data_IF_798419004277
#
_entry.id   IF_798419004277
#
_cell.length_a   1.000
_cell.length_b   1.000
_cell.length_c   1.000
_cell.angle_alpha   90.00
_cell.angle_beta   90.00
_cell.angle_gamma   90.00
#
_symmetry.space_group_name_H-M   'P 1'
#
loop_
_entity.id
_entity.type
_entity.pdbx_description
1 polymer ?
#
# COMPACT_ATOMS: atom_id res chain seq x y z
N UNK A 1 -10.90 3.21 -1.11
CA UNK A 1 -10.83 3.96 -1.98
C UNK A 1 -10.27 2.10 -3.10
N UNK A 2 -8.55 1.87 -2.86
CA UNK A 2 -7.81 1.33 -3.98
C UNK A 2 -8.27 -0.22 -3.60
N UNK A 3 -8.95 -0.73 -2.39
CA UNK A 3 -9.73 -1.89 -2.18
C UNK A 3 -10.83 -2.24 -2.57
N UNK A 4 -11.89 -0.94 -2.82
CA UNK A 4 -12.86 -1.01 -3.16
C UNK A 4 -13.03 -1.30 -5.11
N UNK A 5 -12.50 -0.31 -5.67
CA UNK A 5 -11.89 -0.30 -6.71
C UNK A 5 -11.65 -1.39 -7.56
N UNK A 6 -10.94 -2.44 -6.75
CA UNK A 6 -10.17 -3.87 -7.05
C UNK A 6 -11.47 -4.79 -6.67
N UNK A 7 -11.71 -4.87 -5.91
CA UNK A 7 -13.00 -5.66 -5.42
C UNK A 7 -14.42 -5.92 -6.50
N UNK A 8 -14.58 -4.05 -6.86
CA UNK A 8 -15.62 -4.38 -8.14
C UNK A 8 -14.94 -4.73 -9.83
N UNK A 9 -13.72 -4.61 -9.70
CA UNK A 9 -13.14 -4.78 -10.78
C UNK A 9 -12.89 -6.38 -11.33
N UNK A 10 -12.76 -6.80 -10.06
CA UNK A 10 -13.04 -8.38 -10.39
C UNK A 10 -14.22 -9.00 -10.22
N UNK A 11 -15.20 -8.25 -10.42
CA UNK A 11 -16.46 -8.88 -10.35
C UNK A 11 -17.47 -8.60 -11.43
N UNK A 12 -18.37 -10.04 -11.64
CA UNK A 12 -19.20 -9.21 -12.52
C UNK A 12 -20.98 -9.23 -11.96
N UNK A 13 -20.83 -9.15 -10.45
CA UNK A 13 -22.13 -8.47 -9.95
C UNK A 13 -21.65 -7.94 -8.18
N UNK A 14 -22.71 -7.24 -8.24
CA UNK A 14 -22.75 -6.70 -6.99
C UNK A 14 -22.64 -7.56 -5.57
N UNK A 15 -23.11 -8.98 -5.85
CA UNK A 15 -22.86 -10.04 -4.76
C UNK A 15 -21.40 -10.02 -4.74
N UNK A 16 -21.02 -10.61 -6.16
CA UNK A 16 -19.65 -10.68 -6.43
C UNK A 16 -18.55 -9.69 -5.66
N UNK A 17 -18.92 -8.41 -6.03
CA UNK A 17 -18.20 -7.40 -5.37
C UNK A 17 -18.10 -7.50 -3.80
N UNK A 18 -19.25 -7.81 -3.31
CA UNK A 18 -19.33 -7.75 -1.70
C UNK A 18 -18.27 -8.44 -1.23
N UNK A 19 -18.44 -9.94 -2.03
CA UNK A 19 -17.95 -11.00 -1.27
C UNK A 19 -16.20 -10.48 -1.39
N UNK A 20 -16.04 -10.19 -2.38
CA UNK A 20 -14.59 -9.64 -2.80
C UNK A 20 -14.03 -8.95 -1.88
N UNK A 21 -14.87 -7.89 -1.31
CA UNK A 21 -14.81 -6.86 -0.53
C UNK A 21 -14.24 -7.49 0.43
N UNK A 22 -14.99 -8.48 0.87
CA UNK A 22 -14.71 -9.21 2.58
C UNK A 22 -13.40 -10.06 1.98
N UNK A 23 -12.95 -10.55 1.02
CA UNK A 23 -11.45 -11.26 0.55
C UNK A 23 -10.60 -10.16 1.22
N UNK A 24 -10.54 -8.95 0.33
CA UNK A 24 -9.57 -8.13 0.30
C UNK A 24 -9.32 -7.48 1.95
N UNK A 25 -9.86 -7.28 2.59
CA UNK A 25 -10.54 -6.59 3.64
C UNK A 25 -10.02 -7.01 4.96
N UNK A 26 -10.80 -8.57 4.84
CA UNK A 26 -10.38 -8.99 6.42
C UNK A 26 -9.35 -9.98 6.19
N UNK A 27 -8.61 -10.29 7.36
CA UNK A 27 -7.66 -11.10 7.73
C UNK A 27 -8.78 -12.42 7.57
N UNK A 28 -8.56 -14.05 7.52
CA UNK A 28 -8.62 -14.66 8.45
C UNK A 28 -8.58 -15.11 9.49
N UNK A 29 -9.87 -15.55 10.37
CA UNK A 29 -9.80 -15.81 11.72
C UNK A 29 -8.92 -17.49 11.83
N UNK A 30 -8.87 -17.53 13.30
CA UNK A 30 -8.18 -19.04 13.72
C UNK A 30 -9.01 -20.34 12.63
N UNK A 31 -10.56 -20.23 12.72
CA UNK A 31 -10.91 -21.25 11.37
C UNK A 31 -10.61 -20.87 10.30
N UNK A 32 -9.76 -19.82 9.79
CA UNK A 32 -9.66 -19.75 8.23
C UNK A 32 -11.13 -18.97 7.71
N UNK A 33 -11.34 -18.30 8.09
CA UNK A 33 -13.13 -17.51 7.44
C UNK A 33 -12.29 -16.35 7.93
N UNK A 34 -13.02 -15.73 7.11
CA UNK A 34 -12.83 -14.07 6.89
C UNK A 34 -14.20 -13.44 7.52
N UNK A 35 -14.16 -12.97 8.58
CA UNK A 35 -14.87 -12.32 9.59
C UNK A 35 -15.19 -10.49 9.11
N UNK A 36 -16.06 -9.82 8.62
CA UNK A 36 -15.97 -8.79 8.48
C UNK A 36 -16.21 -7.56 9.78
N UNK A 37 -14.99 -7.85 10.47
CA UNK A 37 -15.10 -6.97 11.72
C UNK A 37 -13.78 -6.04 12.44
N UNK A 38 -14.00 -5.31 12.89
CA UNK A 38 -13.00 -4.68 13.13
C UNK A 38 -11.58 -4.96 12.91
N UNK A 39 -11.23 -5.92 14.47
CA UNK A 39 -10.26 -6.92 14.77
C UNK A 39 -9.71 -7.82 13.11
N UNK A 40 -10.28 -7.95 12.72
CA UNK A 40 -10.02 -8.68 11.55
C UNK A 40 -9.55 -8.12 10.07
N UNK A 41 -9.77 -6.62 10.03
CA UNK A 41 -9.80 -6.01 9.15
C UNK A 41 -7.70 -5.66 9.31
N UNK A 42 -7.25 -5.31 7.75
CA UNK A 42 -6.44 -5.13 7.43
C UNK A 42 -5.75 -3.40 7.51
N UNK A 43 -5.83 -3.28 8.76
CA UNK A 43 -5.33 -2.05 9.36
C UNK A 43 -4.03 -1.32 8.20
N UNK A 44 -3.11 -1.95 8.28
CA UNK A 44 -1.59 -1.06 7.85
C UNK A 44 -1.60 -1.70 6.13
N UNK A 45 -1.31 -0.50 5.67
CA UNK A 45 -1.20 -1.19 4.01
C UNK A 45 0.15 -2.04 3.87
N UNK A 46 1.38 -1.69 4.49
CA UNK A 46 2.36 -2.62 4.41
C UNK A 46 1.90 -3.90 4.62
N UNK A 47 1.48 -3.99 6.27
CA UNK A 47 1.23 -5.38 6.61
C UNK A 47 0.52 -6.00 5.42
N UNK A 48 -0.85 -5.45 4.60
CA UNK A 48 -1.30 -6.09 3.71
C UNK A 48 -0.35 -6.50 2.52
N UNK A 49 0.44 -5.39 2.22
CA UNK A 49 1.25 -5.69 0.68
C UNK A 49 2.36 -6.87 1.20
N UNK A 50 2.80 -7.27 2.53
CA UNK A 50 3.50 -7.96 2.71
C UNK A 50 3.28 -9.51 2.78
N UNK A 51 1.53 -9.31 3.76
CA UNK A 51 1.12 -10.81 4.23
C UNK A 51 -0.11 -11.01 3.72
N UNK A 52 -1.01 -9.92 2.80
CA UNK A 52 -1.73 -10.53 2.23
C UNK A 52 -1.95 -11.54 1.10
N UNK A 53 -2.03 -12.57 0.66
CA UNK A 53 -2.34 -13.51 -0.39
C UNK A 53 -2.23 -13.23 -1.73
N UNK A 54 -2.77 -12.02 -1.89
CA UNK A 54 -3.39 -11.80 -3.22
C UNK A 54 -2.31 -10.26 -3.55
N UNK A 55 -1.14 -9.88 -2.44
CA UNK A 55 -0.29 -8.83 -2.59
C UNK A 55 0.84 -9.93 -3.52
N UNK A 56 0.99 -9.06 -4.20
CA UNK A 56 2.75 -9.61 -4.87
C UNK A 56 3.14 -8.48 -4.71
N UNK A 57 4.74 -7.99 -3.38
CA UNK A 57 5.62 -6.72 -3.38
C UNK A 57 6.66 -7.37 -4.10
N UNK A 58 6.86 -6.23 -5.43
CA UNK A 58 7.91 -5.98 -6.92
C UNK A 58 8.81 -5.09 -5.66
N UNK A 59 8.77 -4.59 -4.95
CA UNK A 59 9.66 -3.39 -4.63
C UNK A 59 11.19 -3.68 -4.67
N UNK A 60 11.35 -4.88 -4.55
CA UNK A 60 12.88 -5.32 -4.40
C UNK A 60 13.10 -6.35 -5.64
N UNK A 61 12.35 -6.18 -6.39
CA UNK A 61 12.04 -7.12 -8.00
C UNK A 61 12.68 -5.55 -9.08
N UNK A 62 11.73 -4.17 -8.69
CA UNK A 62 12.02 -3.45 -9.79
C UNK A 62 13.28 -2.59 -9.73
N UNK A 63 14.42 -2.90 -8.65
CA UNK A 63 15.22 -1.81 -8.57
C UNK A 63 16.25 -3.22 -7.88
N UNK A 64 18.16 -2.44 -7.91
CA UNK A 64 18.48 -3.45 -6.98
C UNK A 64 18.84 -3.33 -5.60
N UNK A 65 18.35 -4.08 -4.97
CA UNK A 65 18.13 -4.16 -3.58
C UNK A 65 19.11 -3.38 -2.66
N UNK A 66 20.28 -3.14 -3.24
CA UNK A 66 21.37 -1.57 -2.54
C UNK A 66 20.79 -0.30 -2.88
N UNK A 67 19.80 0.19 -3.73
CA UNK A 67 19.16 1.19 -3.85
C UNK A 67 18.08 1.32 -2.76
N UNK A 68 17.73 -0.07 -2.63
CA UNK A 68 16.25 0.02 -1.33
C UNK A 68 16.93 0.85 0.08
N UNK A 69 15.74 1.46 0.89
CA UNK A 69 16.06 1.26 2.29
C UNK A 69 14.94 0.34 3.22
N UNK A 70 15.94 -0.26 4.46
CA UNK A 70 15.20 -0.69 4.96
C UNK A 70 14.43 -0.36 6.46
N UNK A 71 13.59 -0.79 6.93
CA UNK A 71 13.27 -0.55 8.31
C UNK A 71 12.70 -1.19 8.69
N UNK A 72 12.75 -1.63 10.25
CA UNK A 72 12.48 -2.70 11.27
C UNK A 72 11.37 -1.43 12.08
N UNK A 73 10.04 -2.06 12.22
CA UNK A 73 9.29 -1.64 12.57
C UNK A 73 8.29 -2.26 13.32
N UNK A 74 7.54 -2.16 14.82
CA UNK A 74 6.73 -2.33 15.12
C UNK A 74 5.22 -1.62 14.81
N UNK A 75 4.50 -2.60 13.88
CA UNK A 75 3.13 -1.92 13.37
C UNK A 75 1.93 -1.67 14.75
N UNK A 76 1.51 -0.45 14.95
CA UNK A 76 0.60 -0.14 15.85
C UNK A 76 1.15 -0.06 17.05
N UNK A 77 2.24 0.33 17.14
CA UNK A 77 3.43 0.36 18.14
C UNK A 77 4.10 1.58 18.61
N UNK A 78 3.62 3.12 18.91
CA UNK A 78 3.94 4.29 18.81
C UNK A 78 5.68 4.26 19.93
N UNK A 79 6.37 4.99 19.53
CA UNK A 79 7.42 5.00 20.64
C UNK A 79 7.66 5.22 21.50
N UNK A 80 6.38 5.97 22.21
CA UNK A 80 5.62 5.63 23.47
C UNK A 80 5.51 4.82 24.23
N UNK A 81 5.51 4.02 23.35
CA UNK A 81 4.82 2.25 24.04
C UNK A 81 3.14 2.66 23.86
N UNK A 82 2.28 3.47 23.52
CA UNK A 82 1.04 3.19 23.50
C UNK A 82 0.36 2.91 22.20
N UNK A 83 -0.45 2.08 21.90
CA UNK A 83 -0.93 2.06 20.50
C UNK A 83 -1.80 2.90 19.80
N UNK A 84 -1.51 2.78 18.46
CA UNK A 84 -1.81 3.52 17.83
C UNK A 84 -3.52 3.51 17.46
N UNK A 85 -3.84 2.40 16.95
CA UNK A 85 -5.61 1.95 16.89
C UNK A 85 -5.82 1.35 18.16
N UNK A 86 -6.86 1.53 18.85
CA UNK A 86 -7.95 1.06 19.74
C UNK A 86 -7.46 -0.62 19.67
N UNK A 87 -6.36 -1.38 19.87
CA UNK A 87 -6.31 -2.68 19.20
C UNK A 87 -5.56 -3.37 20.34
N UNK A 88 -5.05 -4.41 20.98
CA UNK A 88 -4.02 -5.16 21.48
C UNK A 88 -2.85 -5.47 21.55
N UNK A 89 -2.93 -5.06 20.10
CA UNK A 89 -1.87 -6.26 19.01
C UNK A 89 -0.66 -4.84 18.39
N UNK A 90 0.44 -5.48 18.42
CA UNK A 90 1.77 -5.10 17.37
C UNK A 90 2.09 -6.28 16.45
N UNK A 91 2.91 -5.71 15.32
CA UNK A 91 3.41 -6.49 14.36
C UNK A 91 4.45 -6.11 14.19
N UNK A 92 5.84 -6.88 14.32
CA UNK A 92 6.87 -6.42 13.64
C UNK A 92 7.14 -6.99 12.67
N UNK A 93 7.65 -5.83 11.86
CA UNK A 93 7.75 -6.13 10.23
C UNK A 93 9.23 -5.38 9.76
N UNK A 94 10.13 -5.75 8.88
CA UNK A 94 11.30 -5.29 8.07
C UNK A 94 10.41 -5.11 6.90
N UNK A 95 10.81 -3.79 6.68
CA UNK A 95 9.99 -3.45 4.99
C UNK A 95 10.71 -2.37 4.86
N UNK A 96 11.08 -2.90 2.94
CA UNK A 96 11.59 -2.52 1.82
C UNK A 96 11.07 -1.17 1.27
N UNK A 97 11.63 -0.20 1.13
CA UNK A 97 11.27 1.12 -0.03
C UNK A 97 12.30 1.19 -0.87
N UNK A 98 11.87 1.70 -2.14
CA UNK A 98 12.76 2.90 -2.80
C UNK A 98 12.32 4.15 -2.55
N UNK A 99 13.42 4.71 -1.83
CA UNK A 99 13.82 6.12 -1.54
C UNK A 99 13.05 6.96 -3.06
N UNK A 100 12.53 8.56 -3.01
CA UNK A 100 11.71 9.06 -3.61
C UNK A 100 12.54 9.16 -4.74
N UNK A 101 14.15 9.91 -3.94
CA UNK A 101 15.06 10.37 -5.21
C UNK A 101 15.57 8.84 -5.84
N UNK A 102 15.39 7.78 -5.76
CA UNK A 102 15.88 6.91 -6.76
C UNK A 102 14.43 6.65 -7.84
N UNK A 103 13.52 6.60 -7.37
CA UNK A 103 12.20 6.58 -8.63
C UNK A 103 12.45 7.61 -9.39
N UNK A 104 12.40 7.09 -10.62
CA UNK A 104 12.84 7.82 -11.74
C UNK A 104 12.23 7.02 -12.96
N UNK A 105 12.57 7.68 -14.08
CA UNK A 105 12.31 6.83 -15.55
C UNK A 105 12.50 5.40 -16.02
N UNK A 106 13.35 5.59 -15.39
CA UNK A 106 14.45 4.00 -15.33
C UNK A 106 13.54 2.77 -14.50
N UNK A 107 12.68 3.34 -13.54
CA UNK A 107 12.44 2.65 -12.64
C UNK A 107 10.94 2.03 -12.87
N UNK A 108 10.40 3.08 -13.47
CA UNK A 108 9.05 3.05 -13.98
C UNK A 108 8.66 2.29 -15.49
N UNK A 109 9.73 2.20 -16.18
CA UNK A 109 10.36 1.22 -17.36
C UNK A 109 10.20 -0.11 -16.99
N UNK A 110 10.45 -0.53 -15.45
CA UNK A 110 10.21 -2.11 -14.89
C UNK A 110 9.08 -2.52 -14.05
N UNK A 111 8.20 -1.13 -14.09
CA UNK A 111 6.60 -1.58 -13.50
C UNK A 111 5.98 -2.32 -14.86
N UNK A 112 5.18 -3.66 -14.08
CA UNK A 112 3.84 -3.94 -14.67
C UNK A 112 2.98 -2.59 -14.91
N UNK A 113 1.98 -2.80 -16.38
CA UNK A 113 1.67 -1.93 -17.24
C UNK A 113 0.15 -1.52 -16.11
N UNK A 114 -0.28 -2.20 -15.24
CA UNK A 114 -1.08 -1.70 -13.53
C UNK A 114 -0.43 -2.58 -12.47
N UNK A 115 0.00 -1.54 -11.69
CA UNK A 115 0.39 -2.05 -10.23
C UNK A 115 0.01 -1.00 -9.23
N UNK A 116 -0.19 -1.50 -7.83
CA UNK A 116 -0.01 -0.71 -6.38
C UNK A 116 1.32 -0.20 -6.22
N UNK A 117 1.07 1.09 -5.64
CA UNK A 117 2.21 2.01 -4.97
C UNK A 117 1.23 2.45 -3.83
N UNK A 118 2.66 2.25 -2.43
CA UNK A 118 1.81 2.80 -1.54
C UNK A 118 3.75 3.91 -0.82
N UNK A 119 2.66 4.75 -0.88
CA UNK A 119 4.23 6.28 -0.24
C UNK A 119 4.40 6.08 1.00
N UNK A 120 5.28 5.85 1.59
CA UNK A 120 6.58 5.92 3.03
C UNK A 120 6.61 7.14 3.24
N UNK A 121 5.92 7.26 4.85
CA UNK A 121 6.48 8.63 5.24
C UNK A 121 7.23 8.51 6.65
N UNK A 122 8.82 8.60 6.41
CA UNK A 122 9.30 8.15 7.61
C UNK A 122 8.51 9.05 9.27
N UNK A 123 8.18 10.12 8.80
CA UNK A 123 7.50 10.47 10.37
C UNK A 123 6.65 10.14 10.92
N UNK A 124 6.32 8.72 9.92
CA UNK A 124 4.91 8.19 11.03
C UNK A 124 5.82 6.78 11.39
N UNK A 125 6.71 6.77 11.51
CA UNK A 125 7.61 5.46 11.47
C UNK A 125 7.29 5.64 13.55
N UNK A 126 7.23 6.48 14.21
CA UNK A 126 7.10 7.11 15.46
C UNK A 126 5.57 6.93 15.94
N UNK A 127 4.78 6.86 15.02
CA UNK A 127 3.67 6.49 15.34
C UNK A 127 3.13 4.90 15.11
N UNK A 128 4.10 3.85 14.48
CA UNK A 128 3.86 2.64 14.61
C UNK A 128 3.18 2.32 13.06
N UNK A 129 3.40 3.02 12.15
CA UNK A 129 2.71 3.71 10.31
C UNK A 129 4.27 3.79 9.88
N UNK A 130 3.57 3.08 8.47
CA UNK A 130 4.83 3.45 7.83
C UNK A 130 4.39 4.01 6.36
N UNK A 131 3.09 4.01 5.96
CA UNK A 131 2.31 4.21 4.73
C UNK A 131 1.29 5.55 4.95
N UNK A 132 1.60 6.89 4.31
CA UNK A 132 0.85 7.83 4.02
C UNK A 132 -0.21 8.07 3.06
N UNK A 133 0.10 7.00 2.12
CA UNK A 133 -0.97 7.45 0.99
C UNK A 133 -0.80 5.99 0.02
N UNK A 134 -1.76 5.79 -0.68
CA UNK A 134 -1.68 4.41 -1.81
C UNK A 134 -2.71 5.26 -2.82
N UNK A 135 -2.27 4.40 -4.38
CA UNK A 135 -3.30 4.69 -5.40
C UNK A 135 -2.47 3.34 -6.18
N UNK A 136 -2.99 3.51 -7.64
CA UNK A 136 -2.48 3.08 -8.87
C UNK A 136 -1.49 3.40 -9.53
N UNK A 137 -0.92 2.57 -9.99
CA UNK A 137 0.10 3.27 -11.00
C UNK A 137 -0.47 2.55 -12.91
N UNK A 138 -0.94 3.28 -13.19
CA UNK A 138 -0.91 2.86 -14.96
C UNK A 138 -0.27 3.41 -16.05
N UNK A 139 0.12 2.42 -16.73
CA UNK A 139 1.08 2.89 -17.49
C UNK A 139 1.98 3.11 -17.66
N UNK A 140 2.96 2.54 -16.57
CA UNK A 140 3.64 2.66 -15.64
C UNK A 140 4.21 4.30 -15.41
N UNK A 141 3.15 5.50 -15.74
CA UNK A 141 3.62 7.02 -15.64
C UNK A 141 2.54 7.29 -14.66
N UNK A 142 1.27 7.09 -14.77
CA UNK A 142 0.12 7.57 -14.53
C UNK A 142 -0.44 7.63 -12.94
N UNK A 143 -0.51 8.11 -11.96
CA UNK A 143 -1.21 7.68 -10.57
C UNK A 143 -2.42 7.88 -10.60
N UNK A 144 -3.08 6.69 -10.72
CA UNK A 144 -4.74 6.89 -9.79
C UNK A 144 -4.83 6.83 -8.64
N UNK A 145 -5.05 7.95 -7.64
CA UNK A 145 -5.19 7.93 -6.49
C UNK A 145 -6.94 8.79 -6.27
N UNK A 146 -6.89 8.41 -4.10
CA UNK A 146 -7.97 9.31 -4.22
C UNK A 146 -7.75 11.30 -3.44
N UNK A 147 -7.62 12.18 -4.19
CA UNK A 147 -6.93 13.17 -3.51
C UNK A 147 -7.79 13.52 -2.34
N UNK A 148 -7.40 14.06 -1.12
CA UNK A 148 -8.29 14.47 -0.25
C UNK A 148 -8.43 15.67 -0.45
N UNK A 149 -7.35 16.87 -0.98
CA UNK A 149 -8.02 18.25 -1.05
C UNK A 149 -8.80 18.16 -2.12
N UNK A 150 -8.27 17.59 -3.67
CA UNK A 150 -9.28 18.01 -4.64
C UNK A 150 -11.09 17.06 -3.99
N UNK A 151 -11.07 16.17 -3.05
CA UNK A 151 -12.17 15.34 -3.01
C UNK A 151 -12.68 14.56 -3.85
N UNK A 152 -11.68 13.84 -4.83
CA UNK A 152 -12.24 13.09 -6.33
C UNK A 152 -11.23 11.95 -6.08
N UNK A 153 -11.18 11.62 -7.09
CA UNK A 153 -10.07 10.40 -7.88
C UNK A 153 -9.48 11.64 -8.66
N UNK A 154 -8.02 11.34 -8.89
CA UNK A 154 -7.74 12.13 -10.08
C UNK A 154 -6.69 11.39 -11.05
N UNK A 155 -5.90 11.42 -12.10
CA UNK A 155 -4.64 11.34 -12.59
C UNK A 155 -4.24 11.69 -13.01
N UNK A 156 -2.78 11.66 -11.99
CA UNK A 156 -1.50 12.79 -12.46
C UNK A 156 -0.35 12.22 -12.54
N UNK A 157 0.23 12.59 -13.17
CA UNK A 157 2.14 11.88 -13.56
C UNK A 157 2.53 11.42 -12.31
N UNK A 158 3.21 10.50 -12.32
CA UNK A 158 3.56 10.06 -10.80
C UNK A 158 4.99 10.53 -10.57
N UNK A 159 5.92 11.12 -11.25
CA UNK A 159 7.01 11.30 -11.29
C UNK A 159 6.46 13.15 -10.32
N UNK A 160 6.05 13.38 -10.67
CA UNK A 160 5.41 15.29 -11.23
C UNK A 160 5.14 15.41 -9.19
N UNK A 161 4.22 14.23 -9.09
CA UNK A 161 3.01 13.95 -8.02
C UNK A 161 4.04 13.60 -7.02
N UNK A 162 5.13 12.74 -7.01
CA UNK A 162 6.55 12.31 -6.20
C UNK A 162 6.71 13.44 -5.83
N UNK A 163 7.60 14.62 -6.56
CA UNK A 163 8.54 15.73 -6.45
C UNK A 163 7.48 16.97 -7.27
N UNK A 164 7.34 17.66 -6.37
CA UNK A 164 6.48 18.81 -6.14
C UNK A 164 7.54 20.35 -5.84
N UNK A 165 7.67 21.18 -6.64
CA UNK A 165 8.34 22.54 -6.43
C UNK A 165 9.73 22.15 -6.03
N UNK A 166 10.66 20.91 -6.49
CA UNK A 166 12.06 20.35 -6.07
C UNK A 166 12.18 19.72 -4.80
N UNK A 167 10.78 19.70 -4.44
CA UNK A 167 10.69 18.56 -2.69
C UNK A 167 9.79 17.15 -2.68
N UNK A 168 10.17 16.61 -2.17
CA UNK A 168 9.64 15.13 -2.50
C UNK A 168 8.41 15.30 -1.35
N UNK A 169 7.52 14.78 -2.05
CA UNK A 169 6.51 14.76 -0.90
C UNK A 169 5.79 13.71 0.39
N UNK A 170 7.12 12.65 -0.48
CA UNK A 170 7.12 11.36 0.56
C UNK A 170 8.92 10.93 0.49
N UNK A 171 8.96 10.14 1.19
CA UNK A 171 10.14 9.54 2.01
C UNK A 171 10.95 8.71 0.58
N UNK A 172 9.60 7.82 -0.02
CA UNK A 172 9.52 6.62 -0.71
C UNK A 172 8.84 5.99 -1.07
N UNK A 173 8.40 4.79 -1.59
CA UNK A 173 7.64 4.06 -2.23
C UNK A 173 7.91 2.44 -1.74
N UNK A 174 6.32 2.15 -2.01
CA UNK A 174 7.10 -0.03 -2.30
C UNK A 174 6.07 0.21 -3.79
N UNK A 175 6.19 -0.91 -4.04
CA UNK A 175 4.99 -1.09 -5.38
C UNK A 175 4.78 -2.62 -5.11
N UNK A 176 3.54 -3.22 -5.23
CA UNK A 176 2.68 -4.37 -5.22
C UNK A 176 2.38 -4.70 -6.89
N UNK A 177 2.00 -5.67 -7.25
CA UNK A 177 1.10 -6.41 -8.21
C UNK A 177 -0.15 -7.02 -7.00
N UNK A 178 -1.35 -7.11 -7.77
CA UNK A 178 -2.67 -7.45 -7.30
C UNK A 178 -3.05 -8.30 -7.81
N UNK A 179 -3.36 -10.22 -7.57
CA UNK A 179 -3.22 -10.98 -8.22
C UNK A 179 -5.26 -10.77 -8.57
N UNK A 180 -5.45 -11.42 -9.61
CA UNK A 180 -6.73 -11.18 -10.04
C UNK A 180 -7.72 -12.27 -8.46
N UNK A 181 -8.66 -11.73 -8.42
CA UNK A 181 -9.32 -12.71 -7.65
C UNK A 181 -9.95 -13.76 -8.02
N UNK A 182 -9.69 -15.09 -8.06
CA UNK A 182 -9.96 -16.29 -8.94
C UNK A 182 -11.44 -16.77 -8.26
#
# INVERSE_FOLDING_TARGET
>A
HVLTTLAYANSNSLENARKNMIEIHYKPNKQNVRVPSYNYRWHFTSDRILNHPMNINITDLIIDPQFTEQVDIELNKKQNGQFFLDMDWSLNETISFIPSEKIDAGVLKKLPPVCGIAFVKKDYFRLGIVIAHEGYVLNRSNLVHASSELKKTVNVDLLDYIKQDGNYRFDGAMFFELDPIN
#
